data_IF_994301046993
#
_entry.id   IF_994301046993
#
_cell.length_a   1.000
_cell.length_b   1.000
_cell.length_c   1.000
_cell.angle_alpha   90.00
_cell.angle_beta   90.00
_cell.angle_gamma   90.00
#
_symmetry.space_group_name_H-M   'P 1'
#
loop_
_entity.id
_entity.type
_entity.pdbx_description
1 polymer ?
#
# COMPACT_ATOMS: atom_id res chain seq x y z
N UNK A 1 -1.34 33.44 -18.21
CA UNK A 1 -0.76 32.71 -17.00
C UNK A 1 -0.88 31.60 -17.48
N UNK A 2 -0.41 30.62 -17.71
CA UNK A 2 -0.70 28.97 -17.61
C UNK A 2 -0.70 28.55 -16.27
N UNK A 3 -1.62 28.24 -15.42
CA UNK A 3 -2.09 27.63 -14.27
C UNK A 3 -1.00 26.20 -13.89
N UNK A 4 0.01 25.71 -13.70
CA UNK A 4 0.13 24.24 -13.38
C UNK A 4 -0.55 24.03 -12.28
N UNK A 5 -1.42 23.27 -12.52
CA UNK A 5 -1.86 22.43 -11.40
C UNK A 5 -1.07 21.33 -11.39
N UNK A 6 0.05 21.66 -10.36
CA UNK A 6 0.81 20.19 -10.21
C UNK A 6 0.14 19.53 -9.31
N UNK A 7 -0.38 18.13 -9.95
CA UNK A 7 -1.29 17.04 -9.18
C UNK A 7 -0.15 16.69 -8.22
N UNK A 8 -0.22 16.75 -7.02
CA UNK A 8 0.54 15.71 -6.07
C UNK A 8 0.05 14.47 -6.22
N UNK A 9 0.22 13.81 -6.91
CA UNK A 9 0.34 12.44 -7.02
C UNK A 9 0.98 11.96 -6.02
N UNK A 10 0.05 11.77 -4.65
CA UNK A 10 0.98 11.49 -3.47
C UNK A 10 0.87 9.47 -3.61
N UNK A 11 2.30 9.33 -3.44
CA UNK A 11 2.85 7.75 -3.14
C UNK A 11 3.07 7.19 -1.58
N UNK A 12 3.01 6.00 -1.84
CA UNK A 12 3.30 5.08 -0.29
C UNK A 12 4.33 4.13 -0.72
N UNK A 13 5.47 3.93 -0.14
CA UNK A 13 6.34 2.80 -0.41
C UNK A 13 6.15 1.44 1.02
N UNK A 14 5.93 0.49 0.81
CA UNK A 14 5.97 -0.24 1.63
C UNK A 14 6.22 -1.94 1.26
N UNK A 15 6.54 -2.72 2.35
CA UNK A 15 6.96 -4.08 1.77
C UNK A 15 5.58 -4.97 2.42
N UNK A 16 5.20 -6.21 1.57
CA UNK A 16 4.41 -6.76 1.78
C UNK A 16 4.71 -7.45 2.86
N UNK A 17 4.73 -8.20 3.77
CA UNK A 17 4.82 -9.61 4.39
C UNK A 17 3.38 -10.36 5.07
N UNK A 18 3.53 -11.78 4.24
CA UNK A 18 2.63 -12.49 4.42
C UNK A 18 2.26 -12.78 6.05
N UNK A 19 0.72 -12.88 5.98
CA UNK A 19 0.67 -12.99 7.45
C UNK A 19 0.75 -14.21 8.03
N UNK A 20 1.01 -14.38 9.52
CA UNK A 20 1.42 -15.68 10.19
C UNK A 20 2.73 -16.33 9.51
N UNK A 21 3.41 -15.35 8.71
CA UNK A 21 4.95 -15.91 8.66
C UNK A 21 6.01 -14.91 8.77
N UNK A 22 7.25 -15.35 8.47
CA UNK A 22 8.66 -14.02 8.33
C UNK A 22 9.13 -13.67 7.01
N UNK A 23 7.92 -14.11 6.22
CA UNK A 23 8.92 -14.04 4.79
C UNK A 23 7.88 -13.11 3.81
N UNK A 24 7.95 -12.46 2.67
CA UNK A 24 7.36 -11.09 2.17
C UNK A 24 7.66 -11.44 0.88
N UNK A 25 6.38 -10.19 0.29
CA UNK A 25 6.79 -10.25 -1.29
C UNK A 25 8.25 -10.12 -1.86
N UNK A 26 8.41 -10.42 -2.63
CA UNK A 26 9.65 -10.33 -3.19
C UNK A 26 9.77 -10.60 -5.06
N UNK A 27 10.53 -9.93 -5.86
CA UNK A 27 11.06 -9.84 -6.99
C UNK A 27 12.53 -10.72 -7.25
N UNK A 28 12.91 -11.62 -7.51
CA UNK A 28 14.64 -11.89 -8.26
C UNK A 28 14.90 -10.62 -8.90
N UNK A 29 16.17 -10.63 -9.47
CA UNK A 29 16.76 -9.28 -10.10
C UNK A 29 16.51 -10.36 -11.85
N UNK A 30 16.31 -11.84 -12.10
CA UNK A 30 16.45 -12.43 -13.16
C UNK A 30 14.75 -12.54 -13.45
N UNK A 31 14.13 -12.81 -11.90
CA UNK A 31 12.68 -13.46 -12.62
C UNK A 31 11.66 -12.37 -12.78
N UNK A 32 10.55 -12.38 -13.54
CA UNK A 32 9.52 -11.47 -13.83
C UNK A 32 8.64 -12.22 -12.36
N UNK A 33 8.58 -13.53 -12.15
CA UNK A 33 7.60 -13.84 -11.55
C UNK A 33 7.72 -13.98 -9.89
N UNK A 34 7.41 -12.76 -9.21
CA UNK A 34 7.28 -12.51 -7.52
C UNK A 34 7.10 -13.95 -6.70
N UNK A 35 8.50 -14.38 -5.95
CA UNK A 35 8.10 -15.07 -4.72
C UNK A 35 7.68 -14.64 -3.23
N UNK A 36 7.92 -15.45 -2.48
CA UNK A 36 8.16 -15.50 -1.02
C UNK A 36 9.84 -15.45 -0.80
N UNK A 37 10.42 -14.24 0.09
CA UNK A 37 11.62 -14.46 0.59
C UNK A 37 11.78 -14.23 1.93
N UNK A 38 12.65 -13.34 2.24
CA UNK A 38 13.19 -13.04 3.56
C UNK A 38 13.06 -11.68 4.10
N UNK A 39 12.90 -10.70 4.78
CA UNK A 39 12.63 -9.06 4.96
C UNK A 39 14.10 -8.70 4.03
N UNK A 40 15.13 -9.16 3.91
CA UNK A 40 16.68 -8.44 3.40
C UNK A 40 16.05 -8.24 1.83
N UNK A 41 15.29 -9.59 0.95
CA UNK A 41 15.04 -9.39 -0.12
C UNK A 41 13.73 -9.43 -0.41
N UNK A 42 13.19 -8.74 0.66
CA UNK A 42 11.61 -8.00 0.46
C UNK A 42 11.60 -6.58 -0.69
N UNK A 43 10.73 -6.91 -1.27
CA UNK A 43 10.26 -5.84 -2.15
C UNK A 43 9.96 -4.64 -2.04
N UNK A 44 9.70 -3.43 -2.60
CA UNK A 44 9.49 -2.52 -2.01
C UNK A 44 8.43 -1.95 -3.08
N UNK A 45 7.48 -1.76 -2.82
CA UNK A 45 6.08 -1.39 -3.73
C UNK A 45 5.55 -0.15 -3.09
N UNK A 46 5.73 0.72 -4.46
CA UNK A 46 4.93 2.28 -4.44
C UNK A 46 3.76 2.13 -5.02
N UNK A 47 2.79 2.73 -4.65
CA UNK A 47 1.93 3.13 -4.64
C UNK A 47 1.77 4.50 -6.05
N UNK A 48 0.83 4.04 -7.12
CA UNK A 48 0.46 5.35 -7.65
C UNK A 48 -0.84 5.33 -8.16
N UNK A 49 -2.03 6.61 -7.25
CA UNK A 49 -3.44 6.42 -7.79
C UNK A 49 -3.36 6.92 -9.44
N UNK A 50 -4.25 6.03 -9.87
CA UNK A 50 -4.87 6.33 -11.50
C UNK A 50 -5.45 7.57 -11.75
N UNK A 51 -5.86 8.25 -10.83
CA UNK A 51 -7.18 9.26 -10.36
C UNK A 51 -7.00 10.01 -8.94
N UNK A 52 -7.22 11.06 -8.64
CA UNK A 52 -6.99 11.92 -7.85
C UNK A 52 -8.35 11.36 -6.82
N UNK A 53 -8.13 11.05 -5.54
CA UNK A 53 -8.89 10.13 -4.69
C UNK A 53 -9.76 8.84 -5.09
N UNK A 54 -8.62 8.45 -5.86
CA UNK A 54 -9.48 6.90 -6.48
C UNK A 54 -8.93 5.90 -5.69
N UNK A 55 -9.73 4.45 -5.46
CA UNK A 55 -8.88 3.52 -4.65
C UNK A 55 -8.11 2.73 -5.87
N UNK A 56 -8.38 3.05 -6.83
CA UNK A 56 -7.43 1.96 -8.01
C UNK A 56 -5.91 2.52 -7.97
N UNK A 57 -4.81 1.48 -7.95
CA UNK A 57 -3.32 2.04 -7.57
C UNK A 57 -2.55 0.92 -8.85
N UNK A 58 -1.78 1.53 -9.47
CA UNK A 58 -0.41 1.08 -9.95
C UNK A 58 0.34 0.81 -8.70
N UNK A 59 1.09 -0.40 -8.86
CA UNK A 59 1.60 -0.86 -7.76
C UNK A 59 3.24 -0.84 -8.65
N UNK A 60 4.44 -0.11 -8.26
CA UNK A 60 5.46 0.14 -9.02
C UNK A 60 5.87 -0.83 -8.15
N UNK A 61 6.72 -1.35 -8.75
CA UNK A 61 8.18 -2.34 -7.97
C UNK A 61 9.15 -1.27 -8.02
N UNK A 62 10.29 -0.99 -7.12
CA UNK A 62 11.11 -0.01 -7.04
C UNK A 62 12.08 -0.42 -7.61
N UNK A 63 12.85 0.15 -8.37
CA UNK A 63 14.27 -0.17 -8.88
C UNK A 63 13.98 -1.22 -10.25
N UNK A 64 12.73 -1.23 -10.97
CA UNK A 64 12.51 -2.21 -11.85
C UNK A 64 11.90 -1.72 -13.12
N UNK A 65 11.52 0.00 -13.00
CA UNK A 65 10.56 0.37 -13.88
C UNK A 65 9.34 -0.38 -14.35
N UNK A 66 8.54 -0.93 -13.35
CA UNK A 66 7.65 -2.05 -13.68
C UNK A 66 6.90 -2.10 -12.67
N UNK A 67 5.61 -2.57 -13.24
CA UNK A 67 4.13 -2.38 -12.00
C UNK A 67 4.12 -4.21 -11.70
N UNK A 68 3.50 -4.63 -10.72
CA UNK A 68 2.54 -5.68 -10.75
C UNK A 68 1.84 -5.66 -11.80
N UNK A 69 1.01 -7.04 -12.65
CA UNK A 69 0.49 -6.82 -13.42
C UNK A 69 0.12 -8.15 -13.36
N UNK A 70 -1.26 -8.93 -13.85
CA UNK A 70 -1.68 -10.29 -13.62
C UNK A 70 -1.31 -10.64 -15.71
N UNK A 71 -0.72 -11.76 -15.90
CA UNK A 71 -0.19 -12.60 -16.74
C UNK A 71 -1.27 -12.61 -17.51
N UNK A 72 -1.22 -12.26 -18.91
CA UNK A 72 -2.33 -12.32 -19.61
C UNK A 72 -3.64 -13.11 -19.52
N UNK A 73 -3.44 -14.86 -19.24
CA UNK A 73 -4.61 -15.78 -18.89
C UNK A 73 -4.90 -15.38 -17.51
N UNK A 74 -4.94 -13.65 -16.67
CA UNK A 74 -5.70 -13.12 -15.48
C UNK A 74 -5.07 -14.05 -14.33
N UNK A 75 -4.07 -15.49 -14.44
CA UNK A 75 -4.11 -16.22 -13.37
C UNK A 75 -2.83 -16.42 -12.46
N UNK A 76 -1.75 -15.54 -12.65
CA UNK A 76 -0.41 -15.33 -11.97
C UNK A 76 -0.31 -13.83 -11.89
N UNK A 77 0.32 -13.09 -10.78
CA UNK A 77 0.69 -12.41 -10.95
C UNK A 77 3.03 -12.26 -11.26
N UNK A 78 2.95 -11.40 -12.43
CA UNK A 78 4.08 -11.15 -12.84
C UNK A 78 4.32 -9.39 -12.46
N UNK A 79 5.73 -9.46 -12.72
CA UNK A 79 6.44 -7.98 -12.92
C UNK A 79 6.39 -7.15 -14.30
N UNK A 80 5.26 -6.46 -15.00
CA UNK A 80 5.29 -6.25 -15.58
C UNK A 80 5.47 -4.85 -16.54
N UNK A 81 6.30 -3.93 -17.51
CA UNK A 81 5.75 -2.74 -17.71
C UNK A 81 4.63 -2.09 -18.21
N UNK A 82 4.31 -0.82 -17.26
CA UNK A 82 3.36 -0.35 -17.09
C UNK A 82 2.39 -0.07 -18.37
N UNK A 83 1.10 -0.15 -18.48
CA UNK A 83 0.71 0.09 -19.97
C UNK A 83 -1.16 0.22 -19.54
N UNK A 84 -1.42 0.11 -18.01
CA UNK A 84 -2.96 0.81 -17.89
C UNK A 84 -3.97 0.02 -17.91
N UNK A 85 -3.25 -0.65 -18.16
CA UNK A 85 -4.32 -2.14 -18.29
C UNK A 85 -5.46 -2.82 -17.17
N UNK A 86 -6.38 -3.33 -17.09
CA UNK A 86 -7.44 -3.64 -15.74
C UNK A 86 -6.24 -4.64 -14.81
N UNK A 87 -5.46 -5.55 -15.68
CA UNK A 87 -4.75 -6.93 -14.72
C UNK A 87 -3.73 -5.57 -14.34
N UNK A 88 -3.00 -4.36 -14.45
CA UNK A 88 -2.36 -3.88 -13.78
C UNK A 88 -3.26 -2.89 -12.27
N UNK A 89 -4.05 -3.22 -12.96
CA UNK A 89 -4.86 -2.22 -11.43
C UNK A 89 -5.67 -2.71 -10.29
N UNK A 90 -4.63 -2.28 -9.06
CA UNK A 90 -5.43 -3.03 -7.79
C UNK A 90 -5.88 -1.64 -6.77
N UNK A 91 -6.88 -2.28 -6.30
CA UNK A 91 -7.18 -1.80 -4.92
C UNK A 91 -6.42 -2.66 -3.73
N UNK A 92 -6.09 -1.68 -2.76
CA UNK A 92 -5.63 -2.57 -1.28
C UNK A 92 -6.43 -2.27 -0.46
N UNK A 93 -7.31 -3.15 0.14
CA UNK A 93 -8.35 -3.47 1.08
C UNK A 93 -7.78 -3.62 2.86
N UNK A 94 -8.24 -2.81 3.84
CA UNK A 94 -7.71 -3.38 4.82
C UNK A 94 -9.47 -4.22 5.42
N UNK A 95 -8.59 -5.45 5.79
CA UNK A 95 -9.34 -6.55 6.44
C UNK A 95 -10.14 -6.64 8.37
N UNK A 96 -10.87 -6.86 8.95
CA UNK A 96 -11.54 -6.72 10.08
C UNK A 96 -10.20 -7.00 11.23
N UNK A 97 -9.55 -7.83 10.79
CA UNK A 97 -8.09 -8.72 11.30
C UNK A 97 -6.96 -7.60 11.66
N UNK A 98 -7.03 -6.37 10.57
CA UNK A 98 -6.50 -5.31 10.31
C UNK A 98 -5.18 -5.94 9.41
N UNK A 99 -5.21 -7.00 8.73
CA UNK A 99 -4.80 -7.59 7.59
C UNK A 99 -4.76 -6.89 6.35
N UNK A 100 -4.07 -6.81 5.02
CA UNK A 100 -4.39 -6.19 4.19
C UNK A 100 -4.92 -7.42 2.90
N UNK A 101 -5.57 -6.90 1.81
CA UNK A 101 -5.66 -7.74 0.79
C UNK A 101 -5.28 -6.82 -0.40
N UNK A 102 -4.61 -7.84 -1.45
CA UNK A 102 -4.47 -6.84 -2.87
C UNK A 102 -5.57 -7.78 -3.64
N UNK A 103 -6.72 -6.75 -3.69
CA UNK A 103 -7.72 -7.20 -5.08
C UNK A 103 -7.37 -6.27 -6.53
N UNK A 104 -7.66 -7.25 -7.16
CA UNK A 104 -7.86 -7.08 -8.90
C UNK A 104 -8.96 -7.35 -9.51
N UNK A 105 -9.68 -6.48 -10.09
CA UNK A 105 -11.25 -6.52 -10.28
C UNK A 105 -12.20 -7.84 -9.73
N UNK A 106 -12.21 -7.51 -8.52
CA UNK A 106 -12.90 -8.07 -7.74
C UNK A 106 -12.17 -9.27 -6.73
N UNK A 107 -10.83 -9.97 -7.49
CA UNK A 107 -10.25 -11.08 -6.93
C UNK A 107 -9.40 -10.51 -6.18
N UNK A 108 -8.82 -11.86 -5.26
CA UNK A 108 -7.35 -11.33 -4.24
C UNK A 108 -6.12 -11.81 -4.98
N UNK A 109 -5.06 -11.29 -4.32
CA UNK A 109 -3.75 -11.91 -4.68
C UNK A 109 -3.80 -12.96 -3.77
N UNK A 110 -3.17 -13.80 -3.52
CA UNK A 110 -3.12 -15.49 -3.03
C UNK A 110 -1.27 -15.88 -2.93
N UNK A 111 -0.62 -16.25 -2.40
CA UNK A 111 0.45 -16.79 -2.21
C UNK A 111 0.29 -18.45 -2.41
N UNK A 112 0.26 -19.08 -3.69
CA UNK A 112 0.03 -20.63 -4.21
C UNK A 112 1.80 -21.24 -3.86
N UNK A 113 1.31 -22.11 -2.64
CA UNK A 113 2.65 -23.17 -2.26
C UNK A 113 3.20 -24.08 -3.44
N UNK A 114 1.98 -24.79 -4.24
CA UNK A 114 2.56 -26.02 -5.14
C UNK A 114 3.05 -25.33 -6.22
N UNK A 115 2.68 -23.64 -6.74
CA UNK A 115 3.87 -23.05 -7.57
C UNK A 115 4.31 -22.32 -7.15
N UNK A 116 4.44 -21.77 -6.25
CA UNK A 116 5.47 -21.17 -5.46
C UNK A 116 5.62 -19.79 -6.03
N UNK A 117 3.95 -19.49 -6.62
CA UNK A 117 3.70 -17.85 -6.97
C UNK A 117 2.68 -17.13 -6.58
N UNK A 118 2.67 -16.02 -6.54
CA UNK A 118 1.41 -15.20 -6.32
C UNK A 118 0.32 -15.38 -7.78
N UNK A 119 -0.63 -16.06 -7.15
CA UNK A 119 -1.94 -16.48 -8.08
C UNK A 119 -3.39 -15.16 -8.09
N UNK A 120 -4.13 -15.10 -8.86
CA UNK A 120 -5.17 -14.30 -8.71
C UNK A 120 -6.58 -15.74 -7.91
N UNK A 121 -7.06 -15.33 -7.16
CA UNK A 121 -7.76 -16.37 -6.50
C UNK A 121 -9.75 -15.68 -6.11
N UNK A 122 -10.13 -16.36 -5.35
CA UNK A 122 -11.39 -15.85 -5.06
C UNK A 122 -11.38 -15.31 -3.78
N UNK A 123 -11.63 -14.06 -3.13
CA UNK A 123 -11.00 -13.92 -1.77
C UNK A 123 -11.72 -14.42 -0.99
N UNK A 124 -10.77 -15.09 0.22
CA UNK A 124 -11.25 -15.91 1.35
C UNK A 124 -10.23 -15.42 2.50
N UNK A 125 -10.62 -15.91 4.02
CA UNK A 125 -10.00 -15.50 4.75
C UNK A 125 -9.07 -16.07 5.23
N UNK A 126 -8.41 -16.96 4.42
CA UNK A 126 -7.02 -17.97 4.24
C UNK A 126 -5.59 -16.87 4.62
N UNK A 127 -4.71 -17.37 5.39
CA UNK A 127 -3.76 -16.46 5.87
C UNK A 127 -2.89 -16.05 4.31
N UNK A 128 -3.01 -17.10 3.55
CA UNK A 128 -1.91 -16.95 2.19
C UNK A 128 -2.41 -15.75 1.26
N UNK A 129 -3.67 -15.08 1.66
CA UNK A 129 -4.51 -13.94 0.82
C UNK A 129 -4.21 -12.39 1.95
N UNK A 130 -3.40 -13.02 3.07
CA UNK A 130 -3.33 -11.51 4.16
C UNK A 130 -2.06 -11.16 3.85
N UNK A 131 -1.87 -10.17 4.15
CA UNK A 131 -0.66 -9.39 4.15
C UNK A 131 -0.27 -8.29 5.15
N UNK A 132 0.62 -7.94 5.62
CA UNK A 132 0.81 -7.02 6.67
C UNK A 132 1.95 -5.73 5.83
N UNK A 133 1.10 -4.75 5.75
CA UNK A 133 2.07 -3.54 5.18
C UNK A 133 3.22 -3.22 6.32
N UNK A 134 4.45 -3.32 5.71
CA UNK A 134 5.38 -3.13 6.41
C UNK A 134 6.14 -1.96 5.99
N UNK A 135 6.41 -0.61 7.09
CA UNK A 135 7.69 0.47 6.37
C UNK A 135 9.25 -0.01 6.45
N UNK A 136 9.42 -0.18 4.68
CA UNK A 136 10.76 -0.37 4.50
C UNK A 136 12.40 0.24 4.95
N UNK A 137 11.89 0.95 5.70
CA UNK A 137 12.49 1.95 6.29
C UNK A 137 12.17 2.03 7.49
N UNK A 138 12.00 1.37 7.88
CA UNK A 138 11.62 1.31 9.91
C UNK A 138 13.12 1.34 10.13
N UNK A 139 13.59 2.31 10.49
CA UNK A 139 14.84 2.54 11.29
C UNK A 139 14.28 3.91 11.84
N UNK A 140 13.84 3.43 13.20
CA UNK A 140 13.60 4.66 14.11
C UNK A 140 12.61 5.90 13.67
N UNK A 141 12.21 5.93 12.33
CA UNK A 141 11.05 7.17 11.73
C UNK A 141 10.00 6.89 12.02
N UNK A 142 8.92 6.50 13.25
CA UNK A 142 7.83 5.92 13.44
C UNK A 142 6.47 6.86 11.92
N UNK A 143 6.86 7.64 11.83
CA UNK A 143 5.75 8.82 11.20
C UNK A 143 5.82 8.58 9.70
N UNK A 144 6.70 7.85 8.94
CA UNK A 144 6.42 7.40 7.07
C UNK A 144 4.99 6.17 7.54
N UNK A 145 5.10 5.34 8.01
CA UNK A 145 4.41 4.14 8.05
C UNK A 145 3.07 4.39 8.34
N UNK A 146 2.64 5.68 8.88
CA UNK A 146 1.34 6.32 9.49
C UNK A 146 0.52 6.61 8.16
N UNK A 147 1.77 7.67 7.23
CA UNK A 147 0.80 8.32 5.79
C UNK A 147 0.34 7.08 4.47
N UNK A 148 1.24 5.92 5.02
CA UNK A 148 0.97 4.98 3.49
C UNK A 148 -0.68 4.14 4.45
N UNK A 149 -0.74 4.14 5.58
CA UNK A 149 -2.13 3.64 6.52
C UNK A 149 -2.96 4.31 5.95
N UNK A 150 -2.76 5.80 6.13
CA UNK A 150 -3.92 6.76 6.28
C UNK A 150 -4.50 7.24 4.80
N UNK A 151 -3.59 7.08 3.92
CA UNK A 151 -3.53 6.70 2.43
C UNK A 151 -4.28 5.63 2.01
N UNK A 152 -4.29 4.66 2.25
CA UNK A 152 -4.87 3.58 1.44
C UNK A 152 -6.39 3.09 2.30
N UNK A 153 -6.33 3.63 3.75
CA UNK A 153 -7.91 3.52 4.12
C UNK A 153 -8.37 4.88 4.00
N UNK A 154 -8.19 5.70 3.52
CA UNK A 154 -9.21 7.00 3.33
C UNK A 154 -9.37 7.85 2.14
N UNK A 155 -8.54 7.46 1.16
CA UNK A 155 -8.41 8.31 -0.29
C UNK A 155 -7.67 9.64 0.11
N UNK A 156 -7.42 9.92 1.24
CA UNK A 156 -7.00 11.32 1.59
C UNK A 156 -5.81 11.50 1.88
N UNK A 157 -4.79 11.97 1.42
CA UNK A 157 -3.43 12.36 1.85
C UNK A 157 -3.18 13.51 3.07
N UNK A 158 -2.52 13.03 3.53
CA UNK A 158 -1.88 14.13 4.57
C UNK A 158 -1.11 14.81 3.77
N UNK A 159 -1.00 16.31 3.61
CA UNK A 159 0.26 17.31 3.26
C UNK A 159 1.66 16.97 3.46
N UNK A 160 2.42 16.71 3.12
CA UNK A 160 4.14 16.26 3.41
C UNK A 160 4.88 17.65 3.75
N UNK A 161 4.15 18.77 4.18
CA UNK A 161 4.35 20.01 4.46
C UNK A 161 4.63 20.31 5.89
N UNK A 162 3.97 19.75 6.67
CA UNK A 162 4.04 19.64 7.69
C UNK A 162 5.03 18.87 8.92
N UNK A 163 6.51 19.44 8.25
CA UNK A 163 7.41 19.03 9.59
C UNK A 163 7.48 19.46 10.70
N UNK A 164 6.37 19.10 11.96
CA UNK A 164 7.63 18.90 13.10
C UNK A 164 6.78 19.07 14.40
N UNK A 165 5.02 19.05 14.42
CA UNK A 165 4.34 19.29 15.70
C UNK A 165 3.24 18.29 15.76
N UNK A 166 2.97 17.35 14.78
CA UNK A 166 1.40 16.58 15.22
C UNK A 166 1.92 15.42 16.06
N UNK A 167 1.42 15.52 17.68
CA UNK A 167 1.19 14.29 18.02
C UNK A 167 -0.22 13.61 18.13
N UNK A 168 0.13 12.28 17.82
CA UNK A 168 -1.56 12.02 17.45
C UNK A 168 -1.39 10.68 17.98
N UNK A 169 -2.29 10.59 19.29
CA UNK A 169 -2.49 9.42 19.93
C UNK A 169 -4.00 9.00 19.61
N UNK A 170 -3.96 7.56 19.59
CA UNK A 170 -5.42 6.97 19.20
C UNK A 170 -6.36 7.04 20.57
N UNK A 171 -7.54 7.51 20.25
CA UNK A 171 -8.42 7.37 21.57
C UNK A 171 -8.72 5.72 21.90
N UNK A 172 -8.96 5.68 22.68
CA UNK A 172 -9.17 4.47 23.43
C UNK A 172 -10.80 4.41 23.33
N UNK A 173 -10.78 3.37 21.88
CA UNK A 173 -12.43 2.28 22.22
C UNK A 173 -13.42 3.02 20.76
N UNK A 174 -12.60 4.06 19.95
CA UNK A 174 -13.05 4.66 18.99
C UNK A 174 -12.10 4.70 17.03
N UNK A 175 -12.48 4.30 16.25
CA UNK A 175 -12.14 4.61 15.45
C UNK A 175 -11.38 5.86 14.78
N UNK A 176 -11.15 6.99 15.88
CA UNK A 176 -10.66 8.38 15.24
C UNK A 176 -9.80 8.80 16.01
N UNK A 177 -8.46 8.98 15.93
CA UNK A 177 -7.60 9.91 15.87
C UNK A 177 -7.82 10.43 16.42
N UNK A 178 -7.21 11.44 17.10
CA UNK A 178 -7.43 13.21 17.76
C UNK A 178 -5.18 13.13 17.24
N UNK A 179 -5.50 14.32 16.64
CA UNK A 179 -3.95 15.17 16.44
C UNK A 179 -3.36 16.05 16.83
N UNK A 180 -2.86 16.71 18.17
CA UNK A 180 -2.58 18.16 18.37
C UNK A 180 -1.47 18.57 18.07
N UNK A 181 -1.18 19.88 17.84
CA UNK A 181 -0.64 20.46 17.08
C UNK A 181 0.24 20.92 18.78
N UNK A 182 1.71 20.83 18.10
CA UNK A 182 2.30 21.26 19.81
C UNK A 182 2.98 22.41 19.51
N UNK A 183 2.42 23.67 19.78
CA UNK A 183 2.95 25.02 19.90
C UNK A 183 2.97 25.80 19.00
N UNK A 184 3.05 27.11 19.54
CA UNK A 184 1.93 28.13 20.02
C UNK A 184 0.92 29.11 19.60
N UNK A 185 0.04 29.15 20.00
CA UNK A 185 -0.82 30.09 19.25
C UNK A 185 -1.21 30.70 18.29
N UNK A 186 -1.69 30.24 17.22
CA UNK A 186 -3.27 30.66 16.23
C UNK A 186 -3.81 29.64 15.63
N UNK A 187 -4.79 29.66 15.49
CA UNK A 187 -5.67 29.05 14.44
C UNK A 187 -6.05 27.92 14.79
N UNK A 188 -7.32 27.69 14.38
CA UNK A 188 -8.85 26.45 13.79
C UNK A 188 -7.68 25.15 14.07
N UNK A 189 -8.85 24.36 14.98
CA UNK A 189 -9.17 22.92 15.34
C UNK A 189 -10.14 22.80 14.31
N UNK A 190 -9.97 21.52 13.26
CA UNK A 190 -11.46 21.17 12.98
C UNK A 190 -11.37 19.91 13.38
N UNK A 191 -12.46 19.80 13.79
CA UNK A 191 -13.43 18.28 14.47
C UNK A 191 -14.36 17.88 13.38
N UNK A 192 -14.09 16.78 12.39
CA UNK A 192 -14.74 15.60 11.46
C UNK A 192 -15.34 14.47 12.41
N UNK A 193 -16.86 14.62 12.23
CA UNK A 193 -17.38 13.64 12.65
C UNK A 193 -18.29 12.98 11.34
N UNK A 194 -17.89 12.00 11.13
CA UNK A 194 -18.31 10.73 9.92
C UNK A 194 -18.15 11.35 8.84
#
# INVERSE_FOLDING_TARGET
>A
MLYFFIAFISTCDFSLKLIGTEHYFGVSPVSIIPTIVSRSLAAILTTEQKSEGSSELLLHVNGRNKVLDYEGNGKRVIIYPAHGMKNQIFEIKLDHSGAYRLINQGMCMQYDLPTSSFMKAICTNEPNQLFNMIDPHETFEVNKALGCKATILYGRFYNREVRNNLNCQPESYSRSFKCRNEKPSNSWSYSYSY
#
